data_IF_887899949106
#
_entry.id   IF_887899949106
#
_cell.length_a   1.000
_cell.length_b   1.000
_cell.length_c   1.000
_cell.angle_alpha   90.00
_cell.angle_beta   90.00
_cell.angle_gamma   90.00
#
_symmetry.space_group_name_H-M   'P 1'
#
loop_
_entity.id
_entity.type
_entity.pdbx_description
1 polymer ?
#
# COMPACT_ATOMS: atom_id res chain seq x y z
N UNK A 1 -8.48 -12.20 -7.41
CA UNK A 1 -7.78 -11.40 -7.84
C UNK A 1 -7.30 -12.02 -9.49
N UNK A 2 -7.31 -11.42 -10.63
CA UNK A 2 -6.76 -11.62 -11.96
C UNK A 2 -5.55 -11.35 -11.92
N UNK A 3 -4.45 -12.00 -11.50
CA UNK A 3 -2.53 -12.11 -11.59
C UNK A 3 -2.31 -11.77 -12.72
N UNK A 4 -3.08 -12.32 -13.72
CA UNK A 4 -2.02 -11.53 -15.45
C UNK A 4 -2.80 -10.56 -16.03
N UNK A 5 -4.15 -9.57 -15.30
CA UNK A 5 -4.45 -8.38 -15.18
C UNK A 5 -2.81 -7.38 -14.76
N UNK A 6 -2.80 -7.61 -12.81
CA UNK A 6 -2.15 -7.60 -12.46
C UNK A 6 -0.50 -7.23 -12.92
N UNK A 7 -0.07 -8.35 -13.74
CA UNK A 7 1.03 -8.04 -13.67
C UNK A 7 1.24 -7.14 -15.04
N UNK A 8 0.70 -7.82 -15.88
CA UNK A 8 0.32 -6.73 -17.31
C UNK A 8 0.10 -5.28 -16.72
N UNK A 9 -0.47 -4.56 -15.87
CA UNK A 9 -0.76 -3.59 -15.22
C UNK A 9 0.49 -3.09 -14.40
N UNK A 10 1.34 -3.80 -14.16
CA UNK A 10 2.76 -3.07 -13.16
C UNK A 10 3.34 -3.28 -14.86
N UNK A 11 3.37 -3.94 -15.15
CA UNK A 11 4.38 -4.05 -16.67
C UNK A 11 4.41 -2.54 -17.25
N UNK A 12 3.15 -2.50 -17.49
CA UNK A 12 2.40 -0.74 -18.46
C UNK A 12 2.91 0.36 -17.42
N UNK A 13 2.85 -0.13 -15.90
CA UNK A 13 3.06 1.67 -15.08
C UNK A 13 4.89 1.72 -15.43
N UNK A 14 5.63 0.55 -15.71
CA UNK A 14 6.94 0.61 -15.58
C UNK A 14 7.03 1.18 -17.08
N UNK A 15 6.33 0.59 -18.46
CA UNK A 15 6.63 1.42 -19.44
C UNK A 15 5.88 3.03 -19.74
N UNK A 16 4.91 3.41 -18.75
CA UNK A 16 4.41 4.21 -18.71
C UNK A 16 5.80 5.59 -17.86
N UNK A 17 6.17 5.40 -16.90
CA UNK A 17 7.10 5.94 -16.07
C UNK A 17 8.39 6.44 -16.67
N UNK A 18 8.84 5.30 -17.21
CA UNK A 18 9.75 5.38 -18.00
C UNK A 18 9.82 6.35 -19.21
N UNK A 19 8.94 6.88 -20.09
CA UNK A 19 8.97 7.92 -20.27
C UNK A 19 8.77 9.24 -20.00
N UNK A 20 8.87 9.40 -18.64
CA UNK A 20 8.34 10.05 -17.92
C UNK A 20 9.63 10.61 -17.13
N UNK A 21 9.62 10.21 -16.71
CA UNK A 21 10.98 9.59 -15.81
C UNK A 21 12.56 8.73 -15.94
N UNK A 22 13.81 9.18 -15.14
CA UNK A 22 14.91 8.10 -15.98
C UNK A 22 15.42 7.20 -15.29
N UNK A 23 15.07 6.71 -13.92
CA UNK A 23 14.39 5.52 -13.41
C UNK A 23 13.16 4.88 -12.77
N UNK A 24 12.72 3.85 -13.20
CA UNK A 24 12.12 3.11 -12.74
C UNK A 24 12.41 1.53 -12.55
N UNK A 25 11.51 0.98 -11.28
CA UNK A 25 12.50 -0.01 -11.11
C UNK A 25 10.90 -1.37 -10.79
N UNK A 26 10.79 -2.41 -10.98
CA UNK A 26 9.62 -3.27 -10.68
C UNK A 26 10.39 -4.59 -10.30
N UNK A 27 9.86 -4.99 -9.19
CA UNK A 27 10.55 -6.36 -9.04
C UNK A 27 9.52 -7.38 -8.36
N UNK A 28 9.07 -7.99 -9.33
CA UNK A 28 7.99 -9.30 -8.92
C UNK A 28 8.69 -10.38 -8.58
N UNK A 29 8.72 -10.79 -6.99
CA UNK A 29 9.11 -12.64 -6.53
C UNK A 29 8.33 -13.28 -6.87
N UNK A 30 8.89 -14.75 -6.74
CA UNK A 30 8.49 -15.59 -6.85
C UNK A 30 6.85 -16.00 -5.90
N UNK A 31 5.98 -16.37 -5.92
CA UNK A 31 5.04 -16.86 -5.03
C UNK A 31 5.71 -17.22 -3.63
N UNK A 32 4.87 -17.29 -2.53
CA UNK A 32 5.36 -17.39 -1.49
C UNK A 32 5.04 -18.88 -1.07
N UNK A 33 5.69 -19.94 -0.48
CA UNK A 33 5.43 -21.39 -0.20
C UNK A 33 4.79 -21.15 0.95
N UNK A 34 3.95 -22.47 1.20
CA UNK A 34 3.05 -22.83 2.65
C UNK A 34 4.03 -22.54 3.77
N UNK A 35 5.10 -23.03 4.08
CA UNK A 35 6.29 -22.79 4.67
C UNK A 35 6.38 -21.32 5.27
N UNK A 36 6.77 -20.54 4.16
CA UNK A 36 6.74 -18.69 4.57
C UNK A 36 5.73 -18.17 4.65
N UNK A 37 4.15 -18.68 4.31
CA UNK A 37 3.36 -17.75 5.00
C UNK A 37 2.95 -18.78 6.41
N UNK A 38 3.17 -19.45 6.55
CA UNK A 38 3.20 -20.37 8.14
C UNK A 38 4.23 -19.73 8.79
N UNK A 39 5.70 -19.35 8.34
CA UNK A 39 6.74 -18.18 9.27
C UNK A 39 5.66 -16.78 9.70
N UNK A 40 5.75 -16.49 8.49
CA UNK A 40 4.88 -15.25 8.50
C UNK A 40 3.77 -15.12 9.41
N UNK A 41 3.07 -16.10 9.86
CA UNK A 41 1.69 -15.83 10.43
C UNK A 41 2.02 -16.28 11.57
N UNK A 42 2.91 -17.26 11.97
CA UNK A 42 3.61 -17.42 13.89
C UNK A 42 4.38 -16.12 13.90
N UNK A 43 5.17 -15.27 12.79
CA UNK A 43 5.79 -13.87 13.74
C UNK A 43 4.79 -12.69 13.91
N UNK A 44 3.70 -12.43 13.06
CA UNK A 44 2.76 -11.64 13.95
C UNK A 44 2.03 -11.68 14.66
N UNK A 45 1.67 -13.30 14.88
CA UNK A 45 0.62 -13.91 16.22
C UNK A 45 -0.84 -13.92 15.64
N UNK A 46 -0.92 -14.44 14.36
CA UNK A 46 -2.36 -14.46 13.60
C UNK A 46 -2.40 -14.92 12.18
N UNK A 47 -3.35 -15.88 12.11
CA UNK A 47 -3.46 -16.21 10.65
C UNK A 47 -3.60 -14.88 9.68
N UNK A 48 -3.46 -14.76 8.39
CA UNK A 48 -3.51 -13.88 7.49
C UNK A 48 -4.86 -13.84 6.84
N UNK A 49 -5.59 -12.71 6.89
CA UNK A 49 -6.51 -12.40 5.51
C UNK A 49 -6.46 -12.93 4.67
N UNK A 50 -7.70 -13.52 4.25
CA UNK A 50 -7.45 -14.74 3.01
C UNK A 50 -7.57 -14.20 1.67
N UNK A 51 -7.45 -12.97 1.15
CA UNK A 51 -7.16 -11.78 0.06
C UNK A 51 -5.25 -11.47 0.18
N UNK A 52 -4.86 -11.37 1.08
CA UNK A 52 -3.54 -11.19 1.23
C UNK A 52 -2.75 -12.53 1.30
N UNK A 53 -3.02 -13.21 2.05
CA UNK A 53 -2.73 -15.00 2.35
C UNK A 53 -2.82 -15.20 0.49
N UNK A 54 -3.52 -15.41 -0.41
CA UNK A 54 -3.89 -15.61 -1.43
C UNK A 54 -2.82 -14.69 -2.80
N UNK A 55 -2.63 -13.46 -2.23
CA UNK A 55 -1.69 -12.71 -3.26
C UNK A 55 -0.49 -13.22 -3.21
N UNK A 56 -0.04 -13.82 -1.97
CA UNK A 56 1.64 -14.17 -1.71
C UNK A 56 1.49 -15.71 -1.92
N UNK A 57 0.85 -16.27 -1.66
CA UNK A 57 0.08 -17.90 -2.31
C UNK A 57 0.47 -17.91 -3.76
N UNK A 58 -0.32 -17.45 -4.57
CA UNK A 58 -0.59 -17.30 -6.06
C UNK A 58 -0.09 -16.14 -6.69
N UNK A 59 0.49 -15.11 -6.37
CA UNK A 59 1.22 -14.41 -7.17
C UNK A 59 2.59 -13.97 -6.62
N UNK A 60 2.60 -13.37 -5.80
CA UNK A 60 4.41 -13.06 -5.59
C UNK A 60 4.82 -12.72 -3.79
N UNK A 61 5.38 -13.62 -3.52
CA UNK A 61 6.04 -13.23 -2.08
C UNK A 61 6.69 -11.81 -1.43
N UNK A 62 7.32 -11.06 -2.92
CA UNK A 62 7.64 -9.81 -2.68
C UNK A 62 7.68 -9.56 -3.79
N UNK A 63 6.16 -7.99 -4.21
CA UNK A 63 6.24 -7.22 -4.73
C UNK A 63 6.82 -5.97 -4.80
N UNK A 64 7.73 -5.06 -5.71
CA UNK A 64 8.29 -3.61 -5.47
C UNK A 64 8.15 -3.08 -6.20
N UNK A 65 7.63 -1.73 -6.36
CA UNK A 65 7.72 -0.67 -7.79
C UNK A 65 7.96 0.37 -6.86
N UNK A 66 8.87 0.97 -7.68
CA UNK A 66 9.98 2.47 -7.27
C UNK A 66 9.92 3.09 -9.05
N UNK A 67 9.69 4.65 -8.74
CA UNK A 67 9.97 5.54 -9.92
C UNK A 67 10.69 6.35 -8.71
N UNK A 68 11.69 7.01 -9.21
CA UNK A 68 12.57 7.81 -9.03
C UNK A 68 12.95 9.54 -9.61
N UNK A 69 12.20 10.62 -9.02
CA UNK A 69 12.37 11.89 -9.60
C UNK A 69 13.66 12.17 -10.03
N UNK A 70 14.29 12.07 -11.60
CA UNK A 70 15.79 11.97 -12.03
C UNK A 70 15.41 14.15 -11.66
N UNK A 71 16.59 14.23 -11.15
CA UNK A 71 16.92 16.21 -10.97
C UNK A 71 16.16 16.90 -10.21
N UNK A 72 16.16 16.34 -8.19
CA UNK A 72 16.99 17.12 -7.62
C UNK A 72 18.08 16.62 -7.00
N UNK A 73 19.55 16.91 -7.23
CA UNK A 73 20.49 17.18 -6.47
C UNK A 73 19.73 17.96 -5.43
N UNK A 74 19.91 17.33 -4.02
CA UNK A 74 19.68 18.15 -3.00
C UNK A 74 20.89 19.13 -3.11
N UNK A 75 21.17 20.00 -2.19
CA UNK A 75 21.98 20.90 -2.28
C UNK A 75 23.38 20.55 -1.35
N UNK A 76 23.36 18.72 -1.20
CA UNK A 76 24.16 18.50 -0.03
C UNK A 76 24.72 17.23 -1.26
N UNK A 77 23.92 16.49 -2.05
CA UNK A 77 24.60 15.07 -3.26
C UNK A 77 24.01 14.08 -2.83
N UNK A 78 22.93 14.00 -1.59
CA UNK A 78 22.33 12.97 -1.02
C UNK A 78 21.56 11.94 -2.53
N UNK A 79 21.51 10.43 -1.92
CA UNK A 79 20.72 9.58 -3.03
C UNK A 79 19.94 9.91 -3.78
N UNK A 80 19.29 9.30 -4.37
CA UNK A 80 18.06 9.21 -4.93
C UNK A 80 16.67 8.74 -4.32
N UNK A 81 15.57 9.44 -3.39
CA UNK A 81 15.14 8.55 -3.40
C UNK A 81 13.63 8.64 -3.60
N UNK A 82 12.80 7.24 -4.06
CA UNK A 82 11.88 7.46 -4.59
C UNK A 82 10.85 7.70 -4.35
N UNK A 83 10.23 8.81 -5.09
CA UNK A 83 8.73 9.23 -4.80
C UNK A 83 7.46 9.21 -4.94
N UNK A 84 7.65 7.99 -5.56
CA UNK A 84 6.57 6.55 -5.81
C UNK A 84 6.97 5.95 -5.76
N UNK A 85 6.57 4.94 -4.56
CA UNK A 85 6.94 3.53 -4.58
C UNK A 85 5.76 3.18 -3.38
N UNK A 86 5.75 1.32 -3.84
CA UNK A 86 5.23 0.41 -2.82
C UNK A 86 6.46 -0.80 -2.74
N UNK A 87 5.90 -1.22 -1.78
CA UNK A 87 6.18 -2.58 -1.31
C UNK A 87 5.53 -3.42 -0.61
N UNK A 88 4.90 -4.37 -1.16
CA UNK A 88 3.81 -5.38 -0.75
C UNK A 88 4.75 -6.83 -0.47
N UNK A 89 5.56 -7.59 0.29
CA UNK A 89 6.26 -8.88 0.74
C UNK A 89 5.73 -9.51 2.20
N UNK A 90 6.23 -10.73 2.29
CA UNK A 90 5.86 -11.32 3.44
C UNK A 90 6.91 -10.59 4.41
N UNK A 91 8.20 -10.20 4.59
CA UNK A 91 8.69 -9.48 5.56
C UNK A 91 8.28 -7.88 5.70
N UNK A 92 7.92 -7.53 5.18
CA UNK A 92 7.52 -6.16 4.68
C UNK A 92 6.24 -6.34 5.39
N UNK A 93 5.35 -7.20 5.42
CA UNK A 93 4.04 -7.26 6.38
C UNK A 93 4.35 -7.48 8.20
N UNK A 94 5.56 -8.71 8.14
CA UNK A 94 6.50 -8.67 9.40
C UNK A 94 6.86 -6.37 9.84
N UNK A 95 7.26 -6.06 9.18
CA UNK A 95 7.92 -4.94 9.40
C UNK A 95 6.80 -3.87 9.92
N UNK A 96 6.08 -3.70 8.64
CA UNK A 96 4.85 -3.00 8.93
C UNK A 96 4.05 -3.13 10.35
N UNK A 97 4.06 -4.44 10.76
CA UNK A 97 2.76 -4.84 12.09
C UNK A 97 3.65 -4.64 12.85
N UNK A 98 5.07 -5.25 12.82
CA UNK A 98 5.94 -4.53 14.11
C UNK A 98 5.92 -2.98 13.92
N UNK A 99 6.05 -2.31 13.35
CA UNK A 99 5.81 -0.27 13.29
C UNK A 99 4.01 -0.52 13.87
N UNK A 100 3.29 -0.70 13.41
CA UNK A 100 2.00 -0.36 13.59
C UNK A 100 1.49 -0.71 15.19
N UNK A 101 2.32 -2.12 16.24
CA UNK A 101 2.31 -1.98 17.49
C UNK A 101 2.98 -1.23 18.11
N UNK A 102 4.32 -0.83 17.44
CA UNK A 102 4.71 0.32 18.37
C UNK A 102 4.20 1.64 18.85
N UNK A 103 3.27 2.25 17.13
CA UNK A 103 2.75 2.97 17.18
C UNK A 103 1.79 3.06 18.11
N UNK A 104 1.18 2.05 18.18
CA UNK A 104 -0.20 1.63 19.00
C UNK A 104 0.05 2.02 20.37
N UNK A 105 0.74 1.39 20.82
CA UNK A 105 1.94 0.78 22.55
C UNK A 105 2.16 2.26 22.86
N UNK A 106 3.06 3.11 21.93
CA UNK A 106 3.68 4.25 22.88
C UNK A 106 3.00 5.70 22.22
N UNK A 107 2.39 5.39 21.12
CA UNK A 107 1.74 6.92 20.62
C UNK A 107 0.41 7.19 20.95
N UNK A 108 -0.32 6.14 20.73
CA UNK A 108 -1.91 5.91 20.34
C UNK A 108 -2.49 4.93 21.87
N UNK A 109 -2.52 5.03 22.52
CA UNK A 109 -2.95 3.65 23.63
C UNK A 109 -4.08 3.99 23.84
N UNK A 110 -4.96 4.82 23.82
CA UNK A 110 -6.41 4.91 24.72
C UNK A 110 -7.02 4.56 23.27
N UNK A 111 -7.94 4.13 23.60
CA UNK A 111 -9.03 3.04 22.77
C UNK A 111 -10.00 3.96 22.72
N UNK A 112 -10.39 4.83 23.75
CA UNK A 112 -11.34 5.95 23.91
C UNK A 112 -11.25 7.22 22.81
N UNK A 113 -10.10 7.45 22.68
CA UNK A 113 -9.78 8.56 21.69
C UNK A 113 -10.06 8.40 20.41
N UNK A 114 -10.46 9.23 19.45
CA UNK A 114 -10.95 8.97 18.19
C UNK A 114 -10.16 8.60 17.14
N UNK A 115 -8.97 9.00 17.51
CA UNK A 115 -7.31 9.39 16.57
C UNK A 115 -7.13 8.01 16.95
N UNK A 116 -6.56 7.49 18.23
CA UNK A 116 -6.11 6.44 18.49
C UNK A 116 -6.36 5.27 18.18
N UNK A 117 -8.01 4.95 18.21
CA UNK A 117 -8.64 4.13 17.85
C UNK A 117 -8.52 3.52 16.56
N UNK A 118 -7.99 4.45 15.38
CA UNK A 118 -8.19 4.17 14.12
C UNK A 118 -6.43 2.89 13.98
N UNK A 119 -5.48 3.26 15.06
CA UNK A 119 -4.47 2.24 15.41
C UNK A 119 -4.64 0.68 15.78
N UNK A 120 -5.85 0.70 16.49
CA UNK A 120 -6.17 -0.59 17.09
C UNK A 120 -7.22 -1.53 16.18
N UNK A 121 -6.79 -3.17 16.84
CA UNK A 121 -7.46 -3.90 16.05
C UNK A 121 -7.04 -4.10 14.10
N UNK A 122 -5.73 -3.83 14.34
CA UNK A 122 -4.84 -3.73 12.45
C UNK A 122 -4.14 -4.47 12.08
N UNK A 123 -3.78 -4.88 11.22
CA UNK A 123 -2.58 -5.98 10.70
C UNK A 123 -2.26 -4.85 9.49
N UNK A 124 -0.54 -4.52 9.91
CA UNK A 124 0.54 -3.26 8.67
C UNK A 124 0.42 -4.48 8.00
N UNK A 125 0.58 -3.85 6.47
CA UNK A 125 0.62 -4.39 5.43
C UNK A 125 1.86 -3.51 4.60
N UNK A 126 1.87 -2.62 4.79
CA UNK A 126 3.14 -1.44 4.06
C UNK A 126 3.49 -0.71 5.25
N UNK A 127 4.41 -0.29 5.21
CA UNK A 127 5.49 0.68 6.50
C UNK A 127 5.57 1.77 5.50
N UNK A 128 5.35 3.35 5.79
CA UNK A 128 5.91 4.09 4.81
C UNK A 128 6.46 5.60 5.71
N UNK A 129 7.60 5.71 6.00
CA UNK A 129 7.95 7.02 6.89
C UNK A 129 7.65 6.87 8.20
N UNK A 130 6.47 6.02 9.20
CA UNK A 130 6.04 6.65 10.05
C UNK A 130 4.57 6.00 9.92
N UNK A 131 4.10 5.96 8.80
CA UNK A 131 2.66 6.19 8.25
C UNK A 131 2.44 4.40 7.87
N UNK A 132 1.38 3.65 8.04
CA UNK A 132 1.68 2.38 7.97
C UNK A 132 -0.05 2.34 6.96
N UNK A 133 -0.13 1.57 5.87
CA UNK A 133 -1.43 1.03 5.37
C UNK A 133 -1.76 -0.21 6.08
N UNK A 134 -2.58 -0.25 6.18
CA UNK A 134 -3.52 -1.93 7.17
C UNK A 134 -4.68 -2.07 6.91
N UNK A 135 -4.82 -3.31 7.55
CA UNK A 135 -6.25 -4.17 7.02
C UNK A 135 -6.62 -3.93 8.78
N UNK A 136 -8.39 -3.76 8.20
CA UNK A 136 -8.98 -3.68 9.52
C UNK A 136 -9.46 -5.17 10.35
N UNK A 137 -8.85 -5.82 11.03
CA UNK A 137 -9.02 -6.85 11.52
C UNK A 137 -10.60 -6.89 12.33
N UNK A 138 -10.60 -5.59 12.81
CA UNK A 138 -11.66 -5.39 13.67
C UNK A 138 -12.80 -5.51 13.15
N UNK A 139 -12.95 -5.35 11.69
CA UNK A 139 -14.07 -5.26 11.40
C UNK A 139 -14.88 -6.16 10.06
N UNK A 140 -14.05 -7.10 9.69
CA UNK A 140 -13.72 -8.02 8.88
C UNK A 140 -12.21 -9.00 9.06
N UNK A 141 -12.60 -10.46 9.65
CA UNK A 141 -11.25 -11.47 9.89
C UNK A 141 -10.66 -11.69 8.62
N UNK A 142 -11.74 -11.80 7.33
CA UNK A 142 -11.81 -13.01 6.37
C UNK A 142 -11.06 -12.14 5.29
N UNK A 143 -11.73 -10.67 5.02
CA UNK A 143 -11.71 -9.81 4.00
C UNK A 143 -11.97 -8.18 4.54
N UNK A 144 -11.00 -8.07 5.54
CA UNK A 144 -10.73 -6.54 5.91
C UNK A 144 -10.92 -5.38 5.62
N UNK A 145 -11.48 -4.59 5.44
CA UNK A 145 -11.08 -3.02 4.50
C UNK A 145 -9.62 -2.38 5.10
N UNK A 146 -8.98 -2.13 4.09
CA UNK A 146 -7.73 -1.51 4.01
C UNK A 146 -8.04 0.10 4.29
N UNK A 147 -6.86 0.42 5.12
CA UNK A 147 -6.88 1.65 5.93
C UNK A 147 -6.21 2.53 5.81
N UNK A 148 -5.96 3.50 5.98
CA UNK A 148 -4.62 4.43 6.28
C UNK A 148 -4.74 4.95 7.64
N UNK A 149 -3.01 4.44 7.81
CA UNK A 149 -2.65 4.67 9.67
C UNK A 149 -1.61 6.00 9.57
N UNK A 150 -1.66 6.95 10.13
CA UNK A 150 -0.90 8.23 10.27
C UNK A 150 -0.72 7.98 11.58
N UNK A 151 1.23 9.01 11.38
CA UNK A 151 2.29 8.68 12.48
C UNK A 151 1.16 10.45 12.93
N UNK A 152 1.12 11.18 12.51
CA UNK A 152 1.72 12.75 12.09
C UNK A 152 0.29 13.30 12.30
N UNK A 153 -1.38 12.88 12.16
CA UNK A 153 -2.35 13.32 11.94
C UNK A 153 -2.57 14.10 10.69
N UNK A 154 -2.23 13.27 9.78
CA UNK A 154 -2.41 13.55 8.20
C UNK A 154 -3.74 13.29 8.25
N UNK A 155 -4.36 13.93 7.10
CA UNK A 155 -5.64 14.17 6.54
C UNK A 155 -6.10 12.32 6.29
N UNK A 156 -5.51 11.52 5.88
CA UNK A 156 -5.66 10.30 5.63
C UNK A 156 -6.06 9.82 6.74
N UNK A 157 -6.12 10.26 7.85
CA UNK A 157 -5.60 9.11 8.81
C UNK A 157 -6.99 8.66 9.48
N UNK A 158 -7.19 7.36 9.43
CA UNK A 158 -8.72 6.43 8.88
C UNK A 158 -9.63 6.40 7.86
N UNK A 159 -9.12 7.07 7.00
CA UNK A 159 -9.59 6.28 5.49
C UNK A 159 -9.76 5.10 4.86
N UNK A 160 -9.86 4.80 4.78
CA UNK A 160 -10.43 3.19 4.13
C UNK A 160 -10.11 3.73 2.41
N UNK A 161 -8.94 2.96 2.03
CA UNK A 161 -8.39 3.01 1.04
C UNK A 161 -8.91 2.03 -0.23
N UNK A 162 -9.84 0.80 0.17
CA UNK A 162 -10.67 0.05 -0.35
C UNK A 162 -11.53 -0.87 0.72
N UNK A 163 -12.69 -1.65 0.17
CA UNK A 163 -13.32 -2.40 0.99
C UNK A 163 -13.04 -3.90 1.22
N UNK A 164 -11.96 -4.21 0.81
CA UNK A 164 -10.84 -5.25 0.81
C UNK A 164 -9.47 -4.89 0.01
N UNK A 165 -8.48 -5.75 0.62
CA UNK A 165 -7.02 -5.84 -0.31
C UNK A 165 -7.14 -6.22 -1.94
N UNK A 166 -8.30 -6.78 -1.86
CA UNK A 166 -8.67 -6.66 -3.69
C UNK A 166 -8.71 -5.48 -4.43
N UNK A 167 -9.95 -5.12 -3.74
CA UNK A 167 -10.54 -3.77 -4.27
C UNK A 167 -9.56 -2.47 -4.28
N UNK A 168 -8.85 -2.70 -3.32
CA UNK A 168 -7.80 -1.72 -2.82
C UNK A 168 -6.50 -1.78 -4.03
N UNK A 169 -5.72 -2.76 -4.33
CA UNK A 169 -4.62 -3.20 -4.70
C UNK A 169 -5.09 -2.84 -6.19
N UNK A 170 -6.17 -3.39 -6.44
CA UNK A 170 -6.62 -3.04 -8.40
C UNK A 170 -6.65 -1.91 -8.54
N UNK A 171 -7.70 -0.99 -7.41
CA UNK A 171 -7.65 0.53 -7.52
C UNK A 171 -6.14 1.69 -7.67
N UNK A 172 -5.39 1.20 -6.86
CA UNK A 172 -4.32 1.45 -6.67
C UNK A 172 -3.31 1.13 -7.77
N UNK A 173 -3.29 0.42 -8.31
CA UNK A 173 -2.56 0.29 -9.76
C UNK A 173 -3.78 1.35 -10.81
N UNK A 174 -4.99 1.35 -10.78
CA UNK A 174 -5.20 1.82 -11.89
C UNK A 174 -5.63 3.08 -11.47
N UNK A 175 -5.28 3.79 -10.76
CA UNK A 175 -4.56 5.08 -10.53
C UNK A 175 -3.44 5.71 -10.49
N UNK A 176 -2.39 4.47 -10.96
CA UNK A 176 -1.40 4.66 -11.08
C UNK A 176 -0.19 4.23 -10.25
N UNK A 177 -0.33 3.23 -9.22
CA UNK A 177 0.28 2.91 -8.30
C UNK A 177 1.46 4.58 -7.71
N UNK A 178 0.26 5.54 -7.41
CA UNK A 178 0.79 6.72 -7.11
C UNK A 178 1.39 7.07 -5.94
N UNK A 179 2.13 6.22 -5.19
CA UNK A 179 2.79 5.76 -3.85
C UNK A 179 1.88 5.86 -2.76
N UNK A 180 2.69 5.72 -1.60
CA UNK A 180 2.05 5.05 0.07
C UNK A 180 1.95 6.34 0.62
N UNK A 181 1.73 7.50 0.32
CA UNK A 181 1.29 8.54 0.97
C UNK A 181 -0.13 8.75 0.71
N UNK A 182 -0.75 9.27 2.15
CA UNK A 182 -1.79 9.82 1.62
C UNK A 182 -2.54 10.93 0.99
N UNK A 183 -1.08 11.85 0.99
CA UNK A 183 -1.73 13.16 -0.10
C UNK A 183 -1.55 12.29 -1.70
N UNK A 184 -0.75 11.19 -1.44
CA UNK A 184 -1.15 10.70 -3.33
C UNK A 184 -2.31 10.24 -3.36
N UNK A 185 -2.89 8.98 -2.34
CA UNK A 185 -3.89 8.68 -2.29
C UNK A 185 -5.26 9.10 -2.26
N UNK A 186 -5.54 10.57 -1.40
CA UNK A 186 -6.77 10.75 -0.82
C UNK A 186 -7.19 11.48 -1.93
N UNK A 187 -6.77 12.38 -2.95
CA UNK A 187 -7.27 12.82 -4.40
C UNK A 187 -8.07 11.68 -4.87
N UNK A 188 -7.66 10.70 -5.10
CA UNK A 188 -8.66 9.87 -5.42
C UNK A 188 -9.70 9.14 -4.50
N UNK A 189 -9.95 9.48 -3.62
CA UNK A 189 -11.24 8.78 -3.00
C UNK A 189 -12.08 9.71 -2.87
N UNK A 190 -13.80 9.38 -3.24
CA UNK A 190 -14.40 10.31 -3.30
C UNK A 190 -15.26 10.56 -1.62
N UNK A 191 -15.06 10.27 -0.54
CA UNK A 191 -14.86 10.73 1.09
C UNK A 191 -13.90 9.58 1.49
N UNK A 192 -13.63 9.99 3.07
CA UNK A 192 -13.09 8.85 3.75
C UNK A 192 -13.81 7.61 4.17
N UNK A 193 -14.31 7.14 3.23
CA UNK A 193 -15.48 5.80 3.55
C UNK A 193 -15.58 5.08 2.36
N UNK A 194 -15.07 5.52 0.93
CA UNK A 194 -15.54 4.91 -0.06
C UNK A 194 -14.24 4.08 -0.70
N UNK A 195 -13.29 4.10 -0.50
CA UNK A 195 -12.12 3.83 -0.91
C UNK A 195 -11.65 4.29 -2.34
N UNK A 196 -9.97 4.13 -3.09
CA UNK A 196 -10.15 4.89 -3.68
C UNK A 196 -10.95 4.26 -5.26
N UNK A 197 -11.28 6.30 -5.64
CA UNK A 197 -12.42 5.70 -6.48
C UNK A 197 -11.30 5.47 -8.25
N UNK A 198 -11.12 4.73 -9.17
CA UNK A 198 -10.66 5.14 -10.31
C UNK A 198 -10.61 5.53 -11.70
N UNK A 199 -12.31 5.83 -11.43
CA UNK A 199 -12.98 6.08 -12.32
C UNK A 199 -13.31 8.00 -11.75
N UNK A 200 -12.63 8.19 -10.30
CA UNK A 200 -12.88 9.99 -10.12
C UNK A 200 -12.67 10.67 -10.82
N UNK A 201 -12.87 12.24 -10.96
CA UNK A 201 -12.21 13.45 -11.92
C UNK A 201 -10.64 13.44 -11.96
N UNK A 202 -10.36 13.18 -10.46
CA UNK A 202 -8.56 13.27 -10.18
C UNK A 202 -7.93 12.27 -11.15
N UNK A 203 -8.54 10.65 -10.89
CA UNK A 203 -7.97 9.72 -11.87
C UNK A 203 -7.66 9.69 -13.09
N UNK A 204 -8.50 10.13 -13.58
CA UNK A 204 -8.75 10.29 -14.73
C UNK A 204 -7.91 11.53 -15.79
N UNK A 205 -7.70 12.43 -15.11
CA UNK A 205 -7.08 13.52 -15.28
C UNK A 205 -5.28 13.21 -15.36
N UNK A 206 -5.40 12.75 -13.93
CA UNK A 206 -3.90 12.35 -13.78
C UNK A 206 -3.65 10.95 -14.57
N UNK A 207 -4.24 9.71 -14.92
CA UNK A 207 -3.76 9.09 -15.58
C UNK A 207 -3.76 9.68 -17.11
N UNK A 208 -4.82 10.64 -18.13
CA UNK A 208 -4.09 11.18 -19.33
C UNK A 208 -3.19 12.10 -19.03
N UNK A 209 -2.75 12.59 -18.18
CA UNK A 209 -1.46 13.42 -17.74
C UNK A 209 0.20 12.37 -17.92
N UNK A 210 -0.24 11.00 -17.41
CA UNK A 210 0.86 10.15 -16.87
C UNK A 210 0.82 9.51 -18.54
N UNK A 211 -0.22 9.18 -19.27
CA UNK A 211 -0.14 8.20 -20.89
C UNK A 211 -0.79 7.28 -20.31
N UNK A 212 -1.34 6.86 -18.58
CA UNK A 212 -1.71 5.98 -18.73
C UNK A 212 -3.10 5.45 -19.22
N UNK A 213 -2.83 4.18 -20.09
CA UNK A 213 -4.66 3.86 -20.36
C UNK A 213 -5.43 2.25 -19.44
N UNK A 214 -6.07 2.55 -19.11
CA UNK A 214 -6.68 1.04 -18.85
C UNK A 214 -7.57 0.34 -19.25
#
# INVERSE_FOLDING_TARGET
MDYQWIECQLNKLVDVYRELYDKVELEIGEPATKDEILRLENEIGMELPMQLKNFFLNFSGYCDFCVFLSKQKDSQGEDEFPYMSFTISTDGVIHAENNRKDWQEECFPDNNNSYDKVWHNKLGIIYNEGDVIALDIGIDKINPPVVYLSHDGCKGHGYILGKDFNTFFEAFLKIGACGSDDCLMIPYCDNRYSGINPNCRNAIEYRKRIGLTI
#
